data_IF_211897716898
#
_entry.id   IF_211897716898
#
_cell.length_a   1.000
_cell.length_b   1.000
_cell.length_c   1.000
_cell.angle_alpha   90.00
_cell.angle_beta   90.00
_cell.angle_gamma   90.00
#
_symmetry.space_group_name_H-M   'P 1'
#
loop_
_entity.id
_entity.type
_entity.pdbx_description
1 polymer ?
#
# COMPACT_ATOMS: atom_id res chain seq x y z
N UNK A 1 -35.79 4.06 13.30
CA UNK A 1 -35.53 3.09 12.06
C UNK A 1 -34.26 3.35 11.19
N UNK A 2 -33.12 2.57 10.70
CA UNK A 2 -32.46 3.32 9.76
C UNK A 2 -33.45 3.18 8.30
N UNK A 3 -32.99 4.08 7.81
CA UNK A 3 -33.53 4.39 6.54
C UNK A 3 -32.69 4.18 5.32
N UNK A 4 -31.54 3.34 5.50
CA UNK A 4 -30.60 3.32 4.14
C UNK A 4 -29.67 1.83 4.40
N UNK A 5 -29.63 0.91 4.00
CA UNK A 5 -28.28 -0.44 4.12
C UNK A 5 -27.53 -0.40 2.94
N UNK A 6 -26.29 -1.22 3.34
CA UNK A 6 -25.53 -1.61 2.61
C UNK A 6 -24.92 -2.50 2.91
N UNK A 7 -24.87 -3.69 1.89
CA UNK A 7 -24.52 -5.54 2.22
C UNK A 7 -23.49 -5.58 2.21
N UNK A 8 -22.25 -5.33 2.74
CA UNK A 8 -20.77 -5.93 2.65
C UNK A 8 -20.69 -7.56 2.72
N UNK A 9 -19.80 -8.30 2.30
CA UNK A 9 -19.63 -9.60 2.41
C UNK A 9 -18.22 -9.79 2.80
N UNK A 10 -17.89 -10.01 4.28
CA UNK A 10 -16.44 -10.19 5.28
C UNK A 10 -16.25 -11.58 5.34
N UNK A 11 -16.75 -12.65 4.63
CA UNK A 11 -16.19 -13.72 4.39
C UNK A 11 -14.96 -14.64 3.33
N UNK A 12 -14.14 -13.37 2.45
CA UNK A 12 -13.86 -13.64 1.54
C UNK A 12 -12.03 -13.71 1.65
N UNK A 13 -11.33 -13.30 1.34
CA UNK A 13 -9.92 -13.20 1.72
C UNK A 13 -9.85 -12.09 3.01
N UNK A 14 -10.13 -11.75 3.63
CA UNK A 14 -9.91 -11.38 4.87
C UNK A 14 -8.74 -12.02 6.00
N UNK A 15 -8.16 -11.52 6.37
CA UNK A 15 -6.96 -11.71 7.12
C UNK A 15 -5.80 -11.17 6.87
N UNK A 16 -5.67 -10.75 5.96
CA UNK A 16 -4.06 -9.90 5.72
C UNK A 16 -4.36 -8.28 5.59
N UNK A 17 -3.86 -7.25 5.66
CA UNK A 17 -4.05 -5.94 5.56
C UNK A 17 -4.31 -5.28 4.79
N UNK A 18 -3.62 -6.18 3.19
CA UNK A 18 -3.87 -5.87 1.81
C UNK A 18 -5.44 -5.96 1.48
N UNK A 19 -5.59 -6.56 2.03
CA UNK A 19 -7.45 -7.38 1.60
C UNK A 19 -8.24 -6.53 2.66
N UNK A 20 -7.90 -6.82 3.71
CA UNK A 20 -8.86 -5.74 4.73
C UNK A 20 -8.36 -4.20 4.18
N UNK A 21 -7.89 -3.70 3.59
CA UNK A 21 -8.02 -2.63 2.89
C UNK A 21 -8.28 -2.19 1.53
N UNK A 22 -8.46 -2.90 0.88
CA UNK A 22 -8.94 -2.96 -0.59
C UNK A 22 -10.18 -3.71 -1.44
N UNK A 23 -10.47 -4.78 -0.20
CA UNK A 23 -11.85 -5.48 -0.52
C UNK A 23 -12.64 -5.14 0.27
N UNK A 24 -12.66 -4.17 1.28
CA UNK A 24 -13.55 -4.18 2.19
C UNK A 24 -13.50 -2.60 2.76
N UNK A 25 -12.68 -1.88 3.67
CA UNK A 25 -12.60 -0.76 3.91
C UNK A 25 -12.61 0.68 3.13
N UNK A 26 -11.76 0.49 2.23
CA UNK A 26 -11.73 1.40 0.98
C UNK A 26 -13.09 1.57 0.35
N UNK A 27 -13.68 0.06 0.15
CA UNK A 27 -14.68 0.03 -0.78
C UNK A 27 -16.23 0.33 0.19
N UNK A 28 -16.07 -0.25 1.36
CA UNK A 28 -17.24 0.58 2.59
C UNK A 28 -16.84 2.15 2.56
N UNK A 29 -15.82 2.86 2.70
CA UNK A 29 -15.66 4.36 2.63
C UNK A 29 -16.05 4.93 1.10
N UNK A 30 -16.06 4.34 0.07
CA UNK A 30 -16.44 4.92 -1.25
C UNK A 30 -17.93 4.81 -0.78
N UNK A 31 -18.82 3.34 -0.68
CA UNK A 31 -20.11 3.24 -0.67
C UNK A 31 -20.74 3.78 0.36
N UNK A 32 -20.38 4.25 1.42
CA UNK A 32 -20.91 4.99 3.58
C UNK A 32 -20.66 6.36 2.93
N UNK A 33 -19.61 6.85 2.60
CA UNK A 33 -19.21 8.08 3.35
C UNK A 33 -19.87 9.44 2.87
N UNK A 34 -20.46 9.23 1.66
CA UNK A 34 -21.77 10.56 1.28
C UNK A 34 -22.98 10.36 1.80
N UNK A 35 -23.47 9.14 2.69
CA UNK A 35 -24.36 8.67 3.48
C UNK A 35 -24.45 9.34 5.16
N UNK A 36 -23.06 9.82 5.35
CA UNK A 36 -23.04 10.86 6.81
C UNK A 36 -23.24 9.79 8.02
N UNK A 37 -22.80 8.71 8.00
CA UNK A 37 -23.15 7.93 8.63
C UNK A 37 -24.09 7.51 9.29
N UNK A 38 -25.44 7.83 8.68
CA UNK A 38 -27.01 7.35 8.62
C UNK A 38 -26.77 5.70 7.71
N UNK A 39 -26.56 5.08 8.17
CA UNK A 39 -26.18 3.49 7.25
C UNK A 39 -26.09 2.50 8.03
N UNK A 40 -27.17 1.56 7.73
CA UNK A 40 -26.66 0.16 8.14
C UNK A 40 -26.16 -0.48 7.85
N UNK A 41 -25.16 -1.40 8.27
CA UNK A 41 -24.56 -2.59 7.55
C UNK A 41 -24.93 -3.85 7.95
N UNK A 42 -25.87 -4.69 7.06
CA UNK A 42 -26.36 -6.14 7.29
C UNK A 42 -24.95 -6.20 6.33
N UNK A 43 -24.27 -7.73 7.20
CA UNK A 43 -23.00 -7.89 6.66
C UNK A 43 -23.21 -9.82 6.35
N UNK A 44 -22.61 -9.99 5.36
CA UNK A 44 -23.01 -11.56 5.12
C UNK A 44 -21.54 -12.27 5.08
N UNK A 45 -21.70 -13.14 6.19
CA UNK A 45 -20.34 -14.12 6.43
C UNK A 45 -19.45 -12.93 7.88
N UNK A 46 -20.09 -12.47 8.49
CA UNK A 46 -20.09 -11.45 9.56
C UNK A 46 -18.47 -11.94 10.06
N UNK A 47 -17.55 -11.50 10.27
CA UNK A 47 -16.51 -12.12 10.94
C UNK A 47 -16.10 -11.11 12.04
N UNK A 48 -16.51 -11.23 13.45
CA UNK A 48 -16.59 -10.31 14.55
C UNK A 48 -15.04 -9.94 15.21
N UNK A 49 -14.04 -10.96 14.81
CA UNK A 49 -12.48 -10.19 15.09
C UNK A 49 -11.91 -8.91 14.44
N UNK A 50 -13.19 -8.81 12.87
CA UNK A 50 -12.38 -8.18 11.74
C UNK A 50 -13.40 -6.53 12.65
N UNK A 51 -14.43 -6.44 12.88
CA UNK A 51 -15.09 -5.33 13.57
C UNK A 51 -14.40 -5.29 14.78
N UNK A 52 -13.80 -5.75 15.50
CA UNK A 52 -13.42 -5.64 16.75
C UNK A 52 -11.86 -5.06 16.09
N UNK A 53 -10.99 -5.17 14.86
CA UNK A 53 -9.66 -4.74 14.50
C UNK A 53 -9.85 -3.12 14.37
N UNK A 54 -10.82 -3.32 13.85
CA UNK A 54 -10.82 -1.55 12.54
C UNK A 54 -12.42 -1.17 13.08
N UNK A 55 -13.32 -1.52 14.46
CA UNK A 55 -13.98 -0.60 15.04
C UNK A 55 -13.72 0.72 14.76
N UNK A 56 -12.70 1.52 15.15
CA UNK A 56 -13.12 2.64 14.92
C UNK A 56 -13.23 3.14 13.84
N UNK A 57 -12.70 2.44 12.22
CA UNK A 57 -12.62 3.17 11.04
C UNK A 57 -14.54 2.50 11.11
N UNK A 58 -14.95 1.47 11.24
CA UNK A 58 -16.67 1.32 11.28
C UNK A 58 -16.99 2.44 11.68
N UNK A 59 -17.06 2.31 12.95
CA UNK A 59 -17.74 3.40 13.73
C UNK A 59 -17.58 4.82 13.22
N UNK A 60 -16.52 5.42 12.50
CA UNK A 60 -16.60 6.88 11.26
C UNK A 60 -17.45 6.52 10.50
N UNK A 61 -17.84 5.53 9.58
CA UNK A 61 -18.86 4.99 8.37
C UNK A 61 -20.23 5.01 9.28
N UNK A 62 -20.22 4.57 10.08
CA UNK A 62 -21.53 4.32 10.31
C UNK A 62 -22.13 4.42 11.99
N UNK A 63 -23.49 5.21 12.26
CA UNK A 63 -23.45 5.38 13.73
C UNK A 63 -24.47 3.99 14.49
N UNK A 64 -24.65 3.63 13.16
CA UNK A 64 -25.55 2.12 13.45
C UNK A 64 -24.64 0.37 13.81
N UNK A 65 -25.09 -0.38 14.70
CA UNK A 65 -24.63 -1.47 14.96
C UNK A 65 -24.43 -2.36 13.15
N UNK A 66 -23.49 -2.78 13.10
CA UNK A 66 -23.52 -3.54 11.93
C UNK A 66 -24.16 -4.94 12.06
N UNK A 67 -25.27 -5.13 11.59
CA UNK A 67 -25.83 -6.39 11.97
C UNK A 67 -25.51 -7.69 10.94
N UNK A 68 -25.28 -8.92 11.99
CA UNK A 68 -24.87 -10.35 10.65
C UNK A 68 -26.29 -10.33 9.85
N UNK A 69 -26.14 -11.05 9.10
CA UNK A 69 -27.47 -11.66 8.39
C UNK A 69 -27.22 -13.20 7.89
N UNK A 70 -26.05 -13.40 9.03
CA UNK A 70 -26.09 -15.18 9.13
C UNK A 70 -27.15 -15.84 9.56
N UNK A 71 -27.92 -16.48 9.16
CA UNK A 71 -28.72 -17.78 10.56
C UNK A 71 -29.96 -16.66 10.80
N UNK A 72 -29.91 -15.01 10.17
CA UNK A 72 -30.84 -14.14 10.97
C UNK A 72 -32.64 -14.41 10.21
N UNK A 73 -33.47 -15.26 10.86
CA UNK A 73 -34.60 -15.48 9.74
C UNK A 73 -35.91 -14.00 10.25
N UNK A 74 -35.62 -12.77 10.51
CA UNK A 74 -35.78 -11.53 10.82
C UNK A 74 -36.00 -10.69 9.66
N UNK A 75 -36.95 -10.21 8.96
CA UNK A 75 -37.33 -9.25 8.00
C UNK A 75 -36.85 -7.92 8.52
N UNK A 76 -35.97 -7.66 7.74
CA UNK A 76 -35.24 -6.18 7.95
C UNK A 76 -36.07 -5.45 6.81
N UNK A 77 -36.39 -4.34 7.57
CA UNK A 77 -37.26 -2.94 6.42
C UNK A 77 -36.05 -2.05 6.06
N UNK A 78 -35.83 -1.56 5.03
CA UNK A 78 -34.64 -0.21 4.60
C UNK A 78 -35.78 0.41 3.30
N UNK A 79 -36.17 1.54 3.51
CA UNK A 79 -36.25 2.55 2.43
C UNK A 79 -35.13 2.48 1.00
N UNK A 80 -34.05 2.37 1.58
CA UNK A 80 -32.82 2.17 0.16
C UNK A 80 -32.31 1.20 0.76
N UNK A 81 -31.80 0.29 -0.43
CA UNK A 81 -30.85 -0.98 -0.46
C UNK A 81 -29.56 -0.80 -1.51
N UNK A 82 -28.48 -0.84 -0.68
CA UNK A 82 -27.68 -0.86 -1.57
C UNK A 82 -26.63 -2.51 -1.43
N UNK A 83 -27.13 -3.36 -2.72
CA UNK A 83 -26.16 -4.88 -2.59
C UNK A 83 -24.72 -4.45 -3.04
N UNK A 84 -24.15 -4.71 -2.35
CA UNK A 84 -22.42 -5.29 -2.38
C UNK A 84 -21.72 -3.50 -2.94
N UNK A 85 -20.48 -3.84 -2.41
CA UNK A 85 -19.74 -2.39 -2.79
C UNK A 85 -19.01 -2.23 -3.71
N UNK A 86 -18.85 -0.49 -3.45
CA UNK A 86 -18.60 0.31 -4.80
C UNK A 86 -16.92 0.01 -4.97
N UNK A 87 -16.49 -0.33 -6.53
CA UNK A 87 -15.00 -0.49 -6.86
C UNK A 87 -14.79 -0.53 -8.06
N UNK A 88 -13.68 0.51 -8.01
CA UNK A 88 -13.28 1.23 -9.48
C UNK A 88 -11.45 0.74 -9.90
N UNK A 89 -11.00 1.04 -8.61
CA UNK A 89 -9.55 0.67 -8.67
C UNK A 89 -8.92 0.18 -6.97
N UNK A 90 -7.80 -0.72 -7.85
CA UNK A 90 -7.25 -0.83 -6.41
C UNK A 90 -6.40 -0.56 -5.63
N UNK A 91 -6.40 -0.02 -4.50
CA UNK A 91 -5.60 0.47 -3.29
C UNK A 91 -6.27 2.36 -3.52
N UNK A 92 -7.05 2.31 -4.38
CA UNK A 92 -7.13 3.98 -4.93
C UNK A 92 -8.54 4.15 -4.96
N UNK A 93 -9.12 5.52 -5.01
CA UNK A 93 -10.49 6.18 -5.08
C UNK A 93 -10.21 6.95 -6.53
N UNK A 94 -11.11 6.66 -7.45
CA UNK A 94 -11.57 7.33 -8.63
C UNK A 94 -12.38 8.42 -8.71
N UNK A 95 -11.91 9.41 -8.19
CA UNK A 95 -12.74 11.05 -7.77
C UNK A 95 -14.03 10.69 -8.41
N UNK A 96 -13.89 10.31 -10.04
CA UNK A 96 -15.14 10.90 -11.15
C UNK A 96 -16.03 9.69 -11.18
N UNK A 97 -15.60 8.61 -10.57
CA UNK A 97 -16.29 7.40 -10.28
C UNK A 97 -17.21 7.40 -8.68
N UNK A 98 -16.62 8.10 -7.91
CA UNK A 98 -17.04 7.84 -6.52
C UNK A 98 -18.17 8.88 -6.29
N UNK A 99 -19.24 8.74 -5.56
CA UNK A 99 -20.14 9.78 -5.34
C UNK A 99 -19.43 11.12 -4.63
N UNK A 100 -20.16 12.00 -5.10
CA UNK A 100 -19.15 13.50 -4.70
C UNK A 100 -17.95 13.57 -4.60
N UNK A 101 -17.44 12.92 -5.77
CA UNK A 101 -16.14 13.37 -5.90
C UNK A 101 -14.64 13.09 -4.99
N UNK A 102 -15.18 11.90 -3.95
CA UNK A 102 -13.89 11.11 -2.86
C UNK A 102 -12.51 10.83 -3.52
N UNK A 103 -11.98 11.11 -2.90
CA UNK A 103 -10.54 11.06 -3.17
C UNK A 103 -9.50 10.52 -2.19
N UNK A 104 -8.66 9.43 -2.37
CA UNK A 104 -7.23 9.28 -1.34
C UNK A 104 -7.15 10.13 -0.11
N UNK A 105 -6.96 11.40 -1.10
CA UNK A 105 -6.92 12.66 -0.04
C UNK A 105 -7.85 12.33 1.40
N UNK A 106 -8.76 13.30 0.76
CA UNK A 106 -10.37 13.03 1.66
C UNK A 106 -10.08 11.63 2.53
N UNK A 107 -9.91 10.43 2.02
CA UNK A 107 -9.83 9.34 2.91
C UNK A 107 -8.79 8.92 4.34
N UNK A 108 -7.30 9.67 3.54
CA UNK A 108 -6.23 9.31 4.51
C UNK A 108 -6.73 10.19 5.89
N UNK A 109 -7.30 11.33 5.28
CA UNK A 109 -7.80 12.84 6.42
C UNK A 109 -9.42 12.07 7.08
N UNK A 110 -9.67 10.82 6.99
CA UNK A 110 -11.21 10.78 7.21
C UNK A 110 -11.19 9.66 8.03
N UNK A 111 -10.71 8.59 7.74
CA UNK A 111 -10.45 7.43 7.58
C UNK A 111 -9.35 6.30 8.84
N UNK A 112 -8.73 7.11 9.14
CA UNK A 112 -7.51 7.29 10.26
C UNK A 112 -7.69 8.15 11.21
N UNK A 113 -9.15 7.58 11.84
CA UNK A 113 -9.08 8.82 13.22
C UNK A 113 -8.07 8.08 14.15
N UNK A 114 -7.49 8.75 14.93
CA UNK A 114 -6.84 8.24 16.01
C UNK A 114 -5.29 9.21 15.83
N UNK A 115 -4.35 9.11 14.71
CA UNK A 115 -3.01 9.12 14.55
C UNK A 115 -2.54 10.54 14.15
N UNK A 116 -2.17 11.61 14.84
CA UNK A 116 -1.74 12.57 14.41
C UNK A 116 -0.89 12.41 12.93
N UNK A 117 -1.22 12.13 11.60
CA UNK A 117 -0.71 12.37 11.09
C UNK A 117 -0.10 13.95 10.57
N UNK A 118 0.96 14.02 10.33
CA UNK A 118 1.62 15.43 9.95
C UNK A 118 0.62 15.14 8.64
N UNK A 119 -0.15 16.86 8.54
CA UNK A 119 -0.90 16.97 7.60
C UNK A 119 0.22 16.55 5.92
N UNK A 120 1.27 16.89 6.06
CA UNK A 120 1.98 16.88 4.94
C UNK A 120 3.46 16.25 5.16
N UNK A 121 4.23 15.68 4.50
CA UNK A 121 5.98 15.44 4.39
C UNK A 121 6.61 16.29 5.17
N UNK A 122 7.63 16.61 5.93
CA UNK A 122 8.58 17.48 5.73
C UNK A 122 8.95 18.24 4.91
N UNK A 123 8.51 19.85 4.74
CA UNK A 123 9.18 20.50 4.16
C UNK A 123 10.13 21.13 4.72
N UNK A 124 11.31 21.26 3.62
CA UNK A 124 13.17 21.40 4.15
C UNK A 124 13.07 22.95 3.95
N UNK A 125 11.84 23.58 2.95
CA UNK A 125 11.67 25.06 3.24
C UNK A 125 11.00 26.14 4.06
N UNK A 126 9.95 25.67 4.86
CA UNK A 126 9.52 25.94 5.47
C UNK A 126 9.69 26.64 6.88
N UNK A 127 11.07 26.11 7.39
CA UNK A 127 11.63 26.34 8.72
C UNK A 127 12.26 27.72 8.73
N UNK A 128 12.36 28.20 8.29
CA UNK A 128 13.52 29.84 8.38
C UNK A 128 13.84 29.88 10.22
N UNK A 129 13.65 29.14 11.22
CA UNK A 129 14.55 29.48 12.23
C UNK A 129 14.85 27.91 13.27
N UNK A 130 14.89 26.96 12.71
CA UNK A 130 14.64 25.94 13.78
C UNK A 130 15.60 25.14 12.54
N UNK A 131 17.41 24.58 13.31
CA UNK A 131 18.37 24.10 12.29
C UNK A 131 17.53 22.84 10.88
N UNK A 132 17.73 22.72 9.93
CA UNK A 132 17.50 22.17 9.02
C UNK A 132 16.92 20.63 9.47
N UNK A 133 15.80 20.59 9.47
CA UNK A 133 15.26 19.04 9.98
C UNK A 133 15.84 17.97 8.80
N UNK A 134 16.22 17.05 8.82
CA UNK A 134 16.49 15.96 7.93
C UNK A 134 15.51 15.34 7.48
N UNK A 135 15.47 15.16 6.50
CA UNK A 135 13.99 14.54 6.05
C UNK A 135 14.69 12.63 6.51
N UNK A 136 13.34 12.29 6.69
CA UNK A 136 13.05 11.00 7.44
C UNK A 136 13.21 9.90 6.54
N UNK A 137 14.25 9.12 6.23
CA UNK A 137 14.29 7.61 5.38
C UNK A 137 13.57 6.77 5.65
N UNK A 138 12.93 6.26 5.53
CA UNK A 138 12.56 4.32 6.21
C UNK A 138 12.95 3.76 5.19
N UNK A 139 13.94 2.67 5.28
CA UNK A 139 13.72 1.66 4.63
C UNK A 139 13.45 0.13 5.20
N UNK A 140 12.42 -0.52 4.38
CA UNK A 140 11.82 -1.97 4.23
C UNK A 140 12.53 -2.90 4.20
N UNK A 141 13.14 -3.23 5.18
CA UNK A 141 13.84 -4.39 5.29
C UNK A 141 13.16 -5.44 5.55
N UNK A 142 13.30 -6.66 5.02
CA UNK A 142 13.11 -8.36 4.45
C UNK A 142 13.82 -9.22 5.63
N UNK A 143 13.78 -10.12 5.95
CA UNK A 143 14.72 -10.98 6.71
C UNK A 143 14.45 -12.64 5.67
N UNK A 144 13.93 -12.80 4.72
CA UNK A 144 13.56 -14.25 4.59
C UNK A 144 13.79 -14.30 2.99
N UNK A 145 12.78 -13.01 2.20
CA UNK A 145 13.02 -13.02 0.83
C UNK A 145 12.72 -11.53 0.46
N UNK A 146 13.89 -11.54 -1.01
CA UNK A 146 13.50 -9.47 -1.10
C UNK A 146 14.34 -9.24 -0.25
N UNK A 147 15.95 -9.58 0.10
CA UNK A 147 16.22 -8.40 0.78
C UNK A 147 17.61 -7.72 -0.17
N UNK A 148 18.24 -6.58 1.04
CA UNK A 148 19.04 -6.02 0.77
C UNK A 148 20.48 -6.10 1.21
N UNK A 149 21.05 -6.84 0.17
CA UNK A 149 22.61 -7.89 0.85
C UNK A 149 23.63 -6.43 0.96
N UNK A 150 23.42 -5.50 0.88
CA UNK A 150 24.36 -4.18 1.28
C UNK A 150 23.84 -3.12 2.13
N UNK A 151 22.77 -3.51 2.77
CA UNK A 151 22.11 -2.44 3.57
C UNK A 151 22.66 -1.53 4.37
N UNK A 152 24.21 -2.13 4.92
CA UNK A 152 24.70 -0.69 5.62
C UNK A 152 25.46 0.61 4.45
N UNK A 153 25.95 -0.13 3.47
CA UNK A 153 26.37 0.68 2.01
C UNK A 153 25.00 1.56 1.59
N UNK A 154 23.61 0.99 1.36
CA UNK A 154 22.54 1.89 1.33
C UNK A 154 22.43 2.91 2.42
N UNK A 155 22.28 2.61 3.59
CA UNK A 155 21.98 3.43 4.45
C UNK A 155 23.44 4.90 4.69
N UNK A 156 24.42 4.35 4.65
CA UNK A 156 25.51 5.59 4.25
C UNK A 156 25.23 6.39 3.63
N UNK A 157 25.24 5.38 2.18
CA UNK A 157 24.97 6.81 0.99
C UNK A 157 23.67 7.38 1.12
N UNK A 158 22.45 7.01 2.17
CA UNK A 158 21.51 7.96 2.17
C UNK A 158 21.75 8.96 3.18
N UNK A 159 22.48 8.81 4.04
CA UNK A 159 23.18 9.89 5.47
C UNK A 159 23.62 10.74 4.72
N UNK A 160 24.84 10.65 3.68
CA UNK A 160 25.84 11.04 3.57
C UNK A 160 24.72 12.16 1.94
N UNK A 161 23.47 11.63 2.14
CA UNK A 161 22.98 12.57 1.01
C UNK A 161 22.09 13.68 1.67
N UNK A 162 22.10 13.18 3.51
CA UNK A 162 21.70 14.18 4.43
C UNK A 162 20.19 13.70 4.59
N UNK A 163 19.80 12.38 4.41
CA UNK A 163 19.04 11.85 5.07
C UNK A 163 18.69 11.23 6.75
N UNK A 164 17.60 11.23 7.46
CA UNK A 164 18.35 10.94 8.76
C UNK A 164 17.42 9.11 8.22
N UNK A 165 18.12 8.45 8.72
CA UNK A 165 17.85 6.95 8.13
C UNK A 165 17.13 6.15 9.52
N UNK A 166 16.13 5.11 9.38
CA UNK A 166 15.96 4.38 10.10
C UNK A 166 15.64 3.03 9.07
N UNK A 167 16.01 1.98 9.32
CA UNK A 167 16.05 -0.09 8.90
C UNK A 167 15.00 -0.91 9.41
N UNK A 168 13.75 -1.13 8.90
CA UNK A 168 12.68 -1.35 9.87
C UNK A 168 12.29 -2.60 9.18
N UNK A 169 12.12 -3.78 9.64
CA UNK A 169 11.25 -4.92 8.83
C UNK A 169 9.81 -5.24 9.61
N UNK A 170 9.14 -4.25 8.88
CA UNK A 170 7.37 -4.18 9.39
C UNK A 170 6.56 -5.20 9.12
N UNK A 171 7.42 -6.97 7.99
CA UNK A 171 6.58 -7.69 8.23
C UNK A 171 5.92 -8.70 9.74
N UNK A 172 4.35 -8.53 9.78
CA UNK A 172 3.98 -9.36 10.89
C UNK A 172 4.62 -10.57 11.25
N UNK A 173 4.91 -11.49 12.05
CA UNK A 173 5.02 -12.44 12.45
C UNK A 173 4.11 -13.85 12.15
N UNK A 174 2.60 -13.32 11.47
CA UNK A 174 1.48 -14.33 11.64
C UNK A 174 1.58 -14.19 10.30
N UNK A 175 1.78 -14.81 8.81
CA UNK A 175 0.77 -15.01 8.17
C UNK A 175 0.52 -14.31 6.99
N UNK A 176 1.45 -14.87 5.81
CA UNK A 176 0.94 -14.69 4.11
C UNK A 176 2.38 -14.03 3.23
N UNK A 177 2.82 -15.00 3.08
CA UNK A 177 4.08 -15.03 1.75
C UNK A 177 3.62 -14.49 0.56
N UNK A 178 3.68 -12.93 0.70
CA UNK A 178 3.11 -12.13 -0.80
C UNK A 178 2.87 -10.73 -0.59
N UNK A 179 1.90 -10.35 0.43
CA UNK A 179 1.07 -9.41 -0.63
C UNK A 179 1.62 -7.87 0.58
N UNK A 180 2.19 -7.63 1.74
CA UNK A 180 2.37 -7.00 2.53
C UNK A 180 3.18 -5.47 2.32
N UNK A 181 3.75 -5.14 1.34
CA UNK A 181 4.13 -3.79 0.86
C UNK A 181 3.46 -3.22 0.61
N UNK A 182 2.17 -3.07 0.02
CA UNK A 182 1.36 -1.82 -0.97
C UNK A 182 0.46 -1.56 0.36
N UNK A 183 0.10 -1.93 1.20
CA UNK A 183 -0.60 -1.31 2.55
C UNK A 183 0.10 -0.17 3.83
N UNK A 184 1.34 -0.64 3.35
CA UNK A 184 2.35 0.59 4.02
C UNK A 184 2.52 1.68 3.04
N UNK A 185 1.60 2.07 2.12
CA UNK A 185 1.04 3.75 1.52
C UNK A 185 0.27 4.36 2.14
N UNK A 186 -0.55 3.47 2.73
CA UNK A 186 -1.73 4.23 3.69
C UNK A 186 -1.10 4.77 4.65
N UNK A 187 -0.12 4.60 5.21
CA UNK A 187 0.12 5.42 6.48
C UNK A 187 1.42 6.32 6.11
N UNK A 188 1.64 6.75 5.07
CA UNK A 188 2.52 7.73 4.76
C UNK A 188 1.78 8.84 4.86
N UNK A 189 2.73 10.15 5.38
CA UNK A 189 2.19 11.24 4.86
C UNK A 189 1.75 12.22 3.32
N UNK A 190 0.88 12.98 3.36
CA UNK A 190 0.75 13.69 1.60
C UNK A 190 2.08 14.19 1.51
N UNK A 191 2.56 14.32 0.08
CA UNK A 191 3.90 14.81 -0.18
C UNK A 191 5.31 14.10 0.02
N UNK A 192 4.68 12.88 0.88
CA UNK A 192 5.56 11.74 0.87
C UNK A 192 6.21 11.26 -0.66
N UNK A 193 7.34 10.86 -0.23
CA UNK A 193 8.60 10.20 -1.65
C UNK A 193 8.45 8.69 -1.62
N UNK A 194 7.80 7.56 -2.24
CA UNK A 194 8.05 6.32 -2.11
C UNK A 194 9.16 6.26 -3.51
N UNK A 195 9.73 5.40 -3.29
CA UNK A 195 11.09 5.10 -3.48
C UNK A 195 10.93 3.18 -4.14
N UNK A 196 10.84 2.99 -5.27
CA UNK A 196 10.30 1.18 -5.32
C UNK A 196 12.20 0.44 -6.09
N UNK A 197 12.32 -0.45 -5.64
CA UNK A 197 13.56 -0.94 -6.12
C UNK A 197 12.51 -2.26 -6.83
N UNK A 198 12.49 -2.28 -8.29
CA UNK A 198 12.04 -3.28 -8.61
C UNK A 198 12.94 -4.30 -9.10
N UNK A 199 12.51 -5.76 -9.24
CA UNK A 199 13.54 -6.88 -8.97
C UNK A 199 13.83 -7.07 -10.56
N UNK A 200 14.59 -7.62 -10.88
CA UNK A 200 15.07 -8.19 -12.41
C UNK A 200 13.50 -9.02 -13.15
N UNK A 201 13.14 -8.84 -13.55
CA UNK A 201 12.27 -9.38 -14.42
C UNK A 201 11.28 -8.56 -15.71
N UNK A 202 11.03 -7.71 -15.61
CA UNK A 202 10.78 -7.18 -16.33
C UNK A 202 9.63 -6.58 -15.91
N UNK A 203 9.30 -6.51 -14.93
CA UNK A 203 8.12 -6.14 -13.98
C UNK A 203 7.75 -4.74 -13.98
N UNK A 204 8.17 -3.58 -14.62
CA UNK A 204 7.79 -2.56 -14.68
C UNK A 204 6.25 -2.04 -14.53
N UNK A 205 5.89 -2.91 -15.77
CA UNK A 205 4.20 -2.22 -15.96
C UNK A 205 3.41 -2.47 -14.54
N UNK A 206 4.21 -3.94 -14.18
CA UNK A 206 3.59 -4.58 -12.93
C UNK A 206 3.85 -3.44 -11.77
N UNK A 207 5.00 -3.09 -11.70
CA UNK A 207 5.51 -2.51 -10.35
C UNK A 207 4.61 -1.02 -10.26
N UNK A 208 4.34 -0.61 -12.08
CA UNK A 208 4.01 0.85 -11.99
C UNK A 208 1.79 0.81 -11.59
N UNK A 209 1.63 -0.23 -11.81
CA UNK A 209 0.18 -0.62 -11.72
C UNK A 209 -0.37 -0.68 -10.13
N UNK A 210 0.96 -1.82 -9.50
CA UNK A 210 0.57 -1.83 -8.21
C UNK A 210 1.33 -0.26 -7.23
N UNK A 211 2.41 0.13 -7.00
CA UNK A 211 3.15 0.89 -6.79
C UNK A 211 3.45 2.14 -7.11
N UNK A 212 3.04 2.15 -8.44
CA UNK A 212 3.00 3.64 -8.71
C UNK A 212 1.99 4.48 -8.96
N UNK A 213 0.99 3.78 -9.13
CA UNK A 213 0.00 4.67 -9.53
C UNK A 213 -0.80 4.79 -8.08
N UNK A 214 -0.93 3.82 -7.08
CA UNK A 214 -1.21 4.28 -5.63
C UNK A 214 -1.20 5.61 -4.46
N UNK A 215 0.43 5.55 -4.88
CA UNK A 215 1.04 6.89 -3.86
C UNK A 215 0.77 8.33 -5.06
N UNK A 216 0.17 8.30 -6.14
CA UNK A 216 -0.17 9.43 -6.91
C UNK A 216 -1.40 9.91 -6.33
N UNK A 217 -2.41 9.27 -6.13
CA UNK A 217 -3.88 9.32 -5.94
C UNK A 217 -3.88 10.07 -4.36
N UNK A 218 -2.73 9.34 -3.88
CA UNK A 218 -3.07 9.38 -2.12
C UNK A 218 -1.76 11.41 -2.29
N UNK A 219 -1.86 11.53 -3.30
CA UNK A 219 -0.86 12.70 -3.47
C UNK A 219 0.63 12.80 -2.96
N UNK A 220 1.09 11.44 -3.18
CA UNK A 220 2.53 11.37 -2.93
C UNK A 220 2.93 11.66 -4.18
N UNK A 221 5.17 11.36 -4.25
CA UNK A 221 5.58 11.48 -5.18
C UNK A 221 6.19 10.01 -5.72
N UNK A 222 6.48 9.52 -6.65
CA UNK A 222 6.74 7.83 -6.95
C UNK A 222 8.26 7.72 -7.88
N UNK A 223 8.86 7.36 -7.09
CA UNK A 223 10.55 7.50 -7.93
C UNK A 223 10.91 5.76 -7.70
N UNK A 224 10.58 5.41 -9.59
CA UNK A 224 11.01 3.85 -9.53
C UNK A 224 12.35 3.49 -10.14
N UNK A 225 13.01 2.28 -9.74
CA UNK A 225 14.79 2.02 -9.57
C UNK A 225 14.70 1.14 -9.99
N UNK A 226 14.76 0.54 -11.69
CA UNK A 226 15.41 -0.41 -12.00
C UNK A 226 16.51 -1.42 -11.81
N UNK A 227 16.63 -2.55 -10.93
CA UNK A 227 18.01 -2.77 -11.20
C UNK A 227 18.55 -3.71 -12.31
N UNK A 228 19.68 -3.84 -12.41
CA UNK A 228 20.77 -4.08 -13.53
C UNK A 228 20.73 -5.52 -13.26
N UNK A 229 20.79 -6.52 -14.27
CA UNK A 229 21.11 -7.88 -13.99
C UNK A 229 22.23 -8.56 -13.03
N UNK A 230 23.38 -7.14 -12.71
CA UNK A 230 24.67 -7.32 -11.89
C UNK A 230 24.11 -7.14 -10.50
N UNK A 231 23.61 -6.50 -10.40
CA UNK A 231 22.86 -5.68 -9.06
C UNK A 231 21.87 -7.06 -8.29
N UNK A 232 21.64 -8.30 -8.94
CA UNK A 232 20.62 -9.14 -9.02
C UNK A 232 21.50 -10.39 -8.16
N UNK A 233 21.26 -11.36 -7.06
CA UNK A 233 22.08 -12.20 -6.91
C UNK A 233 22.12 -13.24 -7.96
N UNK A 234 21.13 -13.24 -8.94
CA UNK A 234 21.30 -14.19 -10.09
C UNK A 234 22.30 -14.52 -10.22
N UNK A 235 22.93 -12.91 -11.08
CA UNK A 235 24.49 -13.18 -11.42
C UNK A 235 25.53 -13.99 -11.23
N UNK A 236 25.37 -14.23 -9.43
CA UNK A 236 26.14 -15.21 -8.95
C UNK A 236 25.86 -17.00 -9.07
N UNK A 237 24.59 -17.12 -9.31
CA UNK A 237 24.07 -18.52 -10.15
C UNK A 237 23.94 -18.76 -11.41
N UNK A 238 23.69 -17.58 -11.89
CA UNK A 238 24.34 -18.26 -13.79
C UNK A 238 25.18 -17.08 -14.68
N UNK A 239 25.49 -17.55 -15.61
CA UNK A 239 26.23 -16.87 -16.36
C UNK A 239 25.53 -16.02 -17.05
N UNK A 240 25.87 -14.70 -17.90
CA UNK A 240 24.95 -13.92 -18.48
C UNK A 240 24.78 -14.71 -20.14
N UNK A 241 23.12 -13.96 -20.01
CA UNK A 241 22.50 -14.86 -21.49
C UNK A 241 21.64 -16.68 -21.11
N UNK A 242 22.09 -16.78 -19.77
CA UNK A 242 20.99 -17.98 -19.10
C UNK A 242 19.55 -17.68 -19.15
N UNK A 243 18.94 -18.97 -19.99
CA UNK A 243 17.39 -18.30 -20.47
C UNK A 243 16.58 -18.26 -18.72
N UNK A 244 16.99 -17.84 -17.73
CA UNK A 244 16.51 -17.52 -16.57
C UNK A 244 16.53 -16.38 -16.48
N UNK A 245 17.70 -15.19 -16.95
CA UNK A 245 18.09 -13.72 -17.24
C UNK A 245 16.18 -13.59 -18.18
N UNK A 246 15.60 -12.10 -18.26
CA UNK A 246 14.80 -11.96 -18.53
C UNK A 246 15.35 -11.87 -20.31
N UNK A 247 14.29 -12.84 -21.31
CA UNK A 247 14.51 -12.84 -22.58
C UNK A 247 13.79 -11.13 -22.71
N UNK A 248 14.31 -10.74 -24.05
CA UNK A 248 13.85 -9.45 -24.49
C UNK A 248 11.84 -8.88 -24.48
N UNK A 249 10.99 -9.71 -24.20
CA UNK A 249 9.63 -9.95 -24.33
C UNK A 249 9.41 -10.05 -22.67
N UNK A 250 7.91 -9.23 -22.44
CA UNK A 250 7.24 -8.99 -21.66
C UNK A 250 6.36 -10.13 -21.62
N UNK A 251 6.76 -10.69 -19.97
CA UNK A 251 5.82 -11.93 -19.59
C UNK A 251 4.64 -11.49 -18.97
N UNK A 252 3.46 -12.48 -19.22
CA UNK A 252 2.00 -12.43 -18.93
C UNK A 252 2.25 -12.09 -16.99
N UNK A 253 1.44 -11.44 -16.07
CA UNK A 253 1.11 -11.85 -15.25
C UNK A 253 1.43 -13.33 -14.39
N UNK A 254 0.52 -13.89 -14.89
CA UNK A 254 0.49 -15.31 -15.03
C UNK A 254 1.72 -16.08 -14.52
N UNK A 255 1.93 -15.88 -15.80
CA UNK A 255 3.89 -16.66 -15.83
C UNK A 255 4.86 -15.98 -14.11
N UNK A 256 4.84 -14.69 -14.67
CA UNK A 256 5.85 -13.90 -13.21
C UNK A 256 5.29 -14.46 -12.14
N UNK A 257 3.89 -14.85 -11.65
CA UNK A 257 3.17 -15.34 -10.44
C UNK A 257 3.92 -16.65 -10.32
N UNK A 258 3.87 -17.15 -11.11
CA UNK A 258 4.25 -18.74 -11.18
C UNK A 258 6.13 -18.91 -11.06
N UNK A 259 6.88 -17.37 -11.45
CA UNK A 259 8.25 -17.85 -11.47
C UNK A 259 8.79 -17.25 -10.17
N UNK A 260 7.46 -16.59 -9.14
CA UNK A 260 7.65 -16.42 -8.00
C UNK A 260 7.82 -17.22 -6.92
N UNK A 261 7.29 -18.50 -7.52
CA UNK A 261 7.38 -19.83 -6.36
C UNK A 261 8.87 -20.24 -6.20
N UNK A 262 9.29 -20.26 -7.42
CA UNK A 262 10.91 -21.40 -7.29
C UNK A 262 12.26 -20.85 -6.90
N UNK A 263 12.60 -19.96 -6.71
CA UNK A 263 13.28 -19.48 -6.33
C UNK A 263 13.44 -17.99 -5.19
N UNK A 264 13.77 -18.47 -3.95
CA UNK A 264 13.65 -17.09 -2.82
C UNK A 264 14.94 -16.13 -3.11
N UNK A 265 16.08 -16.51 -3.93
CA UNK A 265 16.95 -16.46 -4.90
C UNK A 265 17.25 -15.26 -5.76
N UNK A 266 15.86 -15.41 -6.07
CA UNK A 266 15.94 -14.69 -7.52
C UNK A 266 15.50 -13.05 -7.03
N UNK A 267 15.29 -12.70 -5.98
CA UNK A 267 14.59 -11.78 -5.60
C UNK A 267 15.13 -10.99 -4.68
N UNK A 268 17.01 -10.90 -4.19
CA UNK A 268 17.17 -10.60 -3.52
C UNK A 268 18.75 -9.64 -4.09
N UNK A 269 19.42 -8.34 -3.79
CA UNK A 269 19.54 -7.20 -4.36
C UNK A 269 20.87 -6.77 -3.38
N UNK A 270 21.41 -6.51 -4.38
CA UNK A 270 22.96 -5.86 -3.98
C UNK A 270 22.86 -4.26 -4.75
N UNK A 271 22.36 -3.26 -4.35
CA UNK A 271 22.17 -2.14 -4.85
C UNK A 271 23.48 -1.73 -5.07
N UNK A 272 24.14 -0.96 -6.62
CA UNK A 272 24.98 -0.31 -7.06
C UNK A 272 24.42 1.03 -5.89
N UNK A 273 25.42 1.79 -5.40
CA UNK A 273 25.48 2.75 -4.75
C UNK A 273 25.63 3.92 -5.76
N UNK A 274 26.68 4.00 -6.86
CA UNK A 274 27.12 4.79 -7.64
C UNK A 274 25.76 4.90 -8.53
N UNK A 275 24.93 4.06 -8.68
CA UNK A 275 23.77 4.06 -9.35
C UNK A 275 22.33 4.67 -8.62
N UNK A 276 22.21 4.37 -7.55
CA UNK A 276 21.28 4.55 -6.56
C UNK A 276 21.71 5.96 -6.51
N UNK A 277 22.87 6.29 -5.56
CA UNK A 277 22.97 8.11 -5.12
C UNK A 277 22.01 8.85 -5.83
N UNK A 278 22.20 9.18 -7.52
CA UNK A 278 21.37 9.54 -7.56
C UNK A 278 19.39 9.54 -7.71
N UNK A 279 19.07 9.04 -7.82
CA UNK A 279 17.55 8.57 -6.97
C UNK A 279 17.40 9.02 -5.49
N UNK A 280 18.43 8.66 -4.54
CA UNK A 280 18.50 9.75 -3.21
C UNK A 280 18.49 10.83 -3.11
N UNK A 281 19.27 11.49 -4.11
CA UNK A 281 19.30 12.90 -4.06
C UNK A 281 17.91 13.57 -4.78
N UNK A 282 17.09 12.84 -6.12
CA UNK A 282 16.09 13.34 -6.51
C UNK A 282 14.82 13.22 -5.62
N UNK A 283 14.69 11.93 -4.46
CA UNK A 283 14.14 11.82 -3.84
C UNK A 283 14.02 13.08 -2.78
N UNK A 284 15.50 13.37 -2.17
CA UNK A 284 15.60 14.83 -1.57
C UNK A 284 15.07 16.24 -2.03
N UNK A 285 15.13 15.98 -3.62
CA UNK A 285 15.02 17.18 -4.31
C UNK A 285 13.28 17.36 -4.60
N UNK A 286 12.24 15.87 -4.34
CA UNK A 286 10.97 16.25 -4.72
C UNK A 286 10.55 16.43 -2.77
N UNK A 287 10.93 16.40 -2.12
CA UNK A 287 10.99 16.91 -0.83
C UNK A 287 10.83 18.20 -0.57
N UNK A 288 11.63 19.23 -1.07
CA UNK A 288 12.08 20.54 -1.12
C UNK A 288 10.83 21.52 -1.70
#
# INVERSE_FOLDING_TARGET
MCRQCCTPRNGGYCGNYYHDFNTTSCRLFITTRHLGREVQLPVTQKQPWWFRKYGEIVDGLTRHEAVSTDGDARVHRYQRVTVGLRSHKDMSIDPHRSPNNLSMVTSSGSSCGGTRHRGSAIRTEEDDGEERRRPRLLIITRRSKRRFMNLEEIVAAAEEVGFEVTALDLMPKAGAPGEGGLTNLVFLPMNAVVVQVVPLGRMEALAMDEYGVPPRDMNMRYLQYNITAEESTLSELYLRGHPRFPEPRPHPRSELVARQGDLPALWDVRLDIARFRPVLQKALDLLR
#
